data_IF_917106904405
#
_entry.id   IF_917106904405
#
_cell.length_a   1.000
_cell.length_b   1.000
_cell.length_c   1.000
_cell.angle_alpha   90.00
_cell.angle_beta   90.00
_cell.angle_gamma   90.00
#
_symmetry.space_group_name_H-M   'P 1'
#
loop_
_entity.id
_entity.type
_entity.pdbx_description
1 polymer ?
#
# COMPACT_ATOMS: atom_id res chain seq x y z
N UNK A 1 15.67 -21.33 11.43
CA UNK A 1 16.48 -20.44 10.19
C UNK A 1 17.43 -20.72 9.58
N UNK A 2 18.40 -21.23 9.07
CA UNK A 2 19.73 -21.02 8.78
C UNK A 2 20.19 -19.36 8.49
N UNK A 3 21.50 -18.72 9.63
CA UNK A 3 21.92 -17.83 9.03
C UNK A 3 22.38 -17.89 8.03
N UNK A 4 22.86 -16.85 6.97
CA UNK A 4 23.76 -16.07 5.97
C UNK A 4 24.70 -16.28 6.25
N UNK A 5 25.97 -16.88 5.56
CA UNK A 5 27.25 -17.26 5.43
C UNK A 5 28.34 -16.34 6.62
N UNK A 6 28.12 -15.25 6.14
CA UNK A 6 28.73 -13.86 6.49
C UNK A 6 28.34 -13.69 7.99
N UNK A 7 27.24 -14.19 8.46
CA UNK A 7 27.05 -14.34 10.30
C UNK A 7 27.43 -15.51 11.20
N UNK A 8 27.74 -16.23 10.75
CA UNK A 8 28.21 -17.32 11.03
C UNK A 8 29.46 -17.33 11.49
N UNK A 9 29.88 -16.44 12.44
CA UNK A 9 31.22 -15.79 13.25
C UNK A 9 31.53 -16.80 13.55
N UNK A 10 33.10 -17.01 14.72
CA UNK A 10 33.35 -18.66 15.58
C UNK A 10 32.52 -18.17 16.57
N UNK A 11 32.18 -17.15 16.98
CA UNK A 11 31.01 -17.10 18.39
C UNK A 11 29.65 -17.93 18.18
N UNK A 12 28.97 -17.26 16.60
CA UNK A 12 28.14 -17.95 16.37
C UNK A 12 27.96 -19.71 16.57
N UNK A 13 29.11 -20.23 15.94
CA UNK A 13 29.55 -21.53 15.34
C UNK A 13 29.82 -22.36 16.85
N UNK A 14 30.70 -22.05 17.64
CA UNK A 14 31.41 -22.74 18.91
C UNK A 14 29.91 -22.24 19.89
N UNK A 15 29.48 -20.90 20.22
CA UNK A 15 28.95 -20.92 21.40
C UNK A 15 27.25 -21.40 20.88
N UNK A 16 26.78 -20.15 19.67
CA UNK A 16 25.36 -20.27 19.62
C UNK A 16 24.73 -21.76 18.97
N UNK A 17 25.29 -22.31 18.06
CA UNK A 17 25.12 -23.72 17.72
C UNK A 17 25.83 -24.68 18.63
N UNK A 18 26.19 -24.35 19.29
CA UNK A 18 26.87 -25.45 19.97
C UNK A 18 26.02 -26.24 21.20
N UNK A 19 25.45 -27.96 21.14
CA UNK A 19 24.38 -28.40 21.66
C UNK A 19 25.61 -29.16 23.03
N UNK A 20 26.65 -29.28 23.34
CA UNK A 20 27.33 -29.80 23.76
C UNK A 20 27.32 -29.78 25.50
N UNK A 21 26.40 -30.12 26.24
CA UNK A 21 26.62 -30.36 27.78
C UNK A 21 27.71 -29.76 28.37
N UNK A 22 28.55 -30.25 27.54
CA UNK A 22 30.07 -29.72 28.00
C UNK A 22 30.39 -28.02 28.82
N UNK A 23 30.88 -27.57 29.57
CA UNK A 23 31.07 -26.26 29.53
C UNK A 23 32.36 -25.65 28.92
N UNK A 24 31.67 -24.82 28.02
CA UNK A 24 33.09 -23.75 27.45
C UNK A 24 34.09 -22.89 28.75
N UNK A 25 35.38 -22.18 28.12
CA UNK A 25 36.19 -22.26 29.29
C UNK A 25 35.65 -20.75 29.59
N UNK A 26 35.53 -21.10 31.08
CA UNK A 26 35.31 -19.92 32.26
C UNK A 26 33.28 -19.46 31.97
N UNK A 27 32.89 -20.91 31.25
CA UNK A 27 31.12 -20.48 31.18
C UNK A 27 30.41 -20.52 32.49
N UNK A 28 29.87 -19.62 32.99
CA UNK A 28 28.98 -19.59 34.48
C UNK A 28 27.28 -19.57 34.06
N UNK A 29 27.09 -20.08 34.60
CA UNK A 29 25.60 -20.63 34.44
C UNK A 29 24.75 -20.76 35.47
N UNK A 30 23.31 -19.25 34.99
CA UNK A 30 22.64 -19.42 36.44
C UNK A 30 20.94 -19.70 36.00
N UNK A 31 20.16 -20.00 37.25
CA UNK A 31 19.10 -20.21 36.94
C UNK A 31 18.23 -18.96 36.30
N UNK A 32 16.96 -19.32 35.44
CA UNK A 32 16.48 -18.51 34.98
C UNK A 32 15.19 -18.01 35.82
N UNK A 33 15.19 -16.72 36.21
CA UNK A 33 14.29 -16.37 36.90
C UNK A 33 12.80 -16.29 36.58
N UNK A 34 11.82 -16.77 37.22
CA UNK A 34 10.52 -17.07 37.00
C UNK A 34 10.40 -18.65 35.60
N UNK A 35 11.68 -19.65 35.88
CA UNK A 35 11.77 -20.16 34.92
C UNK A 35 12.77 -21.34 35.31
N UNK A 36 12.44 -22.27 36.41
CA UNK A 36 13.01 -22.33 37.54
C UNK A 36 14.06 -24.03 37.01
N UNK A 37 13.00 -24.42 35.41
CA UNK A 37 13.80 -25.84 34.72
C UNK A 37 14.94 -25.23 33.92
N UNK A 38 15.13 -24.35 33.64
CA UNK A 38 16.38 -23.24 32.62
C UNK A 38 17.22 -22.82 33.66
N UNK A 39 18.86 -22.75 32.81
CA UNK A 39 19.43 -22.09 32.73
C UNK A 39 20.10 -21.55 31.67
N UNK A 40 20.51 -20.08 32.07
CA UNK A 40 21.13 -19.30 30.60
C UNK A 40 22.66 -19.18 31.55
N UNK A 41 23.58 -19.13 30.37
CA UNK A 41 25.00 -19.10 29.99
C UNK A 41 25.43 -17.65 30.12
N UNK A 42 26.58 -17.44 30.70
CA UNK A 42 27.38 -16.17 30.55
C UNK A 42 27.24 -15.91 29.16
N UNK A 43 27.67 -16.89 28.37
CA UNK A 43 28.28 -16.75 26.81
C UNK A 43 26.64 -16.69 25.82
N UNK A 44 25.28 -16.99 26.90
CA UNK A 44 23.96 -17.02 26.13
C UNK A 44 23.17 -18.26 25.58
N UNK A 45 24.56 -19.35 25.80
CA UNK A 45 23.83 -20.72 26.01
C UNK A 45 22.89 -21.02 26.35
N UNK A 46 21.67 -22.05 26.56
CA UNK A 46 20.54 -22.31 27.42
C UNK A 46 20.32 -23.70 27.14
N UNK A 47 20.05 -23.83 28.57
CA UNK A 47 20.12 -25.63 28.74
C UNK A 47 18.58 -25.52 29.56
N UNK A 48 18.02 -26.74 29.39
CA UNK A 48 17.18 -27.32 30.07
C UNK A 48 17.51 -28.50 31.45
N UNK A 49 17.23 -27.89 32.55
CA UNK A 49 17.62 -28.98 33.54
C UNK A 49 17.13 -29.92 33.71
N UNK A 50 17.33 -31.21 34.49
CA UNK A 50 16.65 -32.19 34.57
C UNK A 50 15.19 -32.19 35.47
N UNK A 51 14.12 -32.78 34.80
CA UNK A 51 13.00 -32.52 35.94
C UNK A 51 12.28 -33.95 35.80
N UNK A 52 11.26 -33.73 36.88
CA UNK A 52 10.32 -34.59 36.35
C UNK A 52 9.22 -33.81 35.77
N UNK A 53 8.37 -34.62 35.09
CA UNK A 53 7.24 -34.04 34.13
C UNK A 53 6.22 -34.89 33.95
N UNK A 54 5.25 -34.32 34.27
CA UNK A 54 3.91 -35.22 34.31
C UNK A 54 3.36 -34.40 32.90
N UNK A 55 3.06 -36.23 32.31
CA UNK A 55 2.05 -35.77 30.96
C UNK A 55 0.60 -35.61 30.82
N UNK A 56 0.21 -35.17 30.39
CA UNK A 56 -1.74 -34.73 30.01
C UNK A 56 -1.79 -36.38 30.81
N UNK A 57 -1.97 -37.28 30.49
CA UNK A 57 -2.27 -38.88 30.92
C UNK A 57 -2.05 -39.23 32.11
N UNK A 58 -1.49 -38.06 33.02
CA UNK A 58 -0.82 -38.57 34.74
C UNK A 58 0.46 -39.13 34.85
N UNK A 59 0.94 -39.60 33.53
CA UNK A 59 2.63 -40.56 33.35
C UNK A 59 3.75 -39.45 33.75
N UNK A 60 4.38 -39.98 34.77
CA UNK A 60 5.59 -38.82 35.14
C UNK A 60 6.79 -39.40 33.99
N UNK A 61 7.51 -38.74 33.80
CA UNK A 61 8.50 -39.11 32.93
C UNK A 61 9.82 -38.28 33.72
N UNK A 62 10.97 -38.77 33.55
CA UNK A 62 12.13 -38.01 34.11
C UNK A 62 12.99 -37.11 32.60
N UNK A 63 12.80 -36.07 32.60
CA UNK A 63 13.33 -35.33 31.45
C UNK A 63 14.65 -34.58 31.93
N UNK A 64 15.62 -35.30 30.51
CA UNK A 64 16.89 -35.39 31.38
C UNK A 64 17.39 -34.05 30.59
N UNK A 65 18.52 -33.18 31.92
CA UNK A 65 19.09 -32.33 30.76
C UNK A 65 19.78 -32.19 29.57
N UNK A 66 19.09 -30.92 28.84
CA UNK A 66 19.66 -30.99 27.19
C UNK A 66 20.22 -29.49 27.02
N UNK A 67 20.31 -29.08 26.17
CA UNK A 67 21.30 -27.93 25.30
C UNK A 67 19.82 -27.71 24.38
N UNK A 68 19.20 -25.96 24.77
CA UNK A 68 18.27 -25.80 24.19
C UNK A 68 18.83 -25.20 22.91
N UNK A 69 17.99 -25.76 21.56
CA UNK A 69 18.16 -24.84 20.20
C UNK A 69 17.43 -23.11 20.54
N UNK A 70 18.20 -22.30 20.26
CA UNK A 70 18.24 -20.78 19.87
C UNK A 70 17.62 -20.38 18.82
N UNK A 71 16.79 -19.61 18.46
CA UNK A 71 15.76 -19.07 17.90
C UNK A 71 16.42 -17.94 17.12
N UNK A 72 16.68 -17.95 16.35
CA UNK A 72 17.58 -17.00 15.14
C UNK A 72 16.26 -15.90 14.30
N UNK A 73 16.24 -14.31 14.63
CA UNK A 73 15.37 -13.78 14.59
C UNK A 73 15.96 -12.31 13.35
N UNK A 74 14.89 -12.71 12.20
CA UNK A 74 15.15 -11.84 11.20
C UNK A 74 14.64 -10.43 11.05
N UNK A 75 15.10 -9.57 10.70
CA UNK A 75 14.24 -7.79 11.22
C UNK A 75 14.67 -7.43 9.75
N UNK A 76 13.67 -7.11 9.29
CA UNK A 76 14.55 -6.24 7.75
C UNK A 76 14.28 -4.56 8.52
N UNK A 77 14.93 -3.47 7.41
CA UNK A 77 14.87 -2.38 7.27
C UNK A 77 15.29 -1.93 6.09
N UNK A 78 13.61 -1.17 6.12
CA UNK A 78 12.95 -0.74 5.11
C UNK A 78 14.36 0.53 4.71
N UNK A 79 14.53 1.31 5.11
CA UNK A 79 15.73 2.75 4.99
C UNK A 79 16.80 2.27 4.82
N UNK A 80 17.85 1.19 5.29
CA UNK A 80 18.50 0.65 5.05
C UNK A 80 19.19 -0.20 3.97
N UNK A 81 17.48 -0.93 3.52
CA UNK A 81 17.42 -2.15 2.83
C UNK A 81 18.15 -3.54 3.20
N UNK A 82 18.74 -3.36 4.40
CA UNK A 82 19.61 -4.44 5.25
C UNK A 82 18.61 -5.42 6.09
N UNK A 83 19.39 -6.61 6.34
CA UNK A 83 18.59 -7.50 7.99
C UNK A 83 19.36 -7.38 8.58
N UNK A 84 19.23 -7.35 9.83
CA UNK A 84 19.30 -7.65 11.25
C UNK A 84 18.65 -8.67 11.74
N UNK A 85 19.68 -9.20 12.54
CA UNK A 85 19.14 -10.87 13.40
C UNK A 85 19.96 -10.85 14.53
N UNK A 86 18.86 -11.17 15.36
CA UNK A 86 18.73 -11.44 16.96
C UNK A 86 18.75 -12.70 17.82
N UNK A 87 19.26 -13.25 18.74
CA UNK A 87 18.87 -14.58 19.09
C UNK A 87 17.77 -14.59 20.00
N UNK A 88 17.10 -15.68 20.40
CA UNK A 88 16.28 -15.61 21.16
C UNK A 88 15.97 -17.00 21.79
N UNK A 89 15.14 -17.40 22.78
CA UNK A 89 15.24 -18.77 23.19
C UNK A 89 13.70 -19.22 23.42
N UNK A 90 13.20 -20.10 23.80
CA UNK A 90 11.94 -20.59 23.96
C UNK A 90 11.54 -21.41 25.32
N UNK A 91 11.38 -20.45 26.19
CA UNK A 91 11.11 -21.04 27.96
C UNK A 91 9.45 -21.81 27.83
N UNK A 92 9.35 -22.65 29.02
CA UNK A 92 7.78 -22.74 29.01
C UNK A 92 7.95 -23.07 30.36
N UNK A 93 6.75 -22.28 31.23
CA UNK A 93 6.51 -21.92 32.65
C UNK A 93 5.08 -22.09 32.49
N UNK A 94 4.06 -22.90 33.51
CA UNK A 94 2.99 -22.84 34.02
C UNK A 94 2.02 -23.48 32.35
N UNK A 95 2.67 -24.99 31.59
CA UNK A 95 2.13 -24.45 30.22
C UNK A 95 1.91 -23.62 29.08
N UNK A 96 2.59 -22.55 29.47
CA UNK A 96 2.69 -21.48 28.35
C UNK A 96 4.01 -21.42 27.75
N UNK A 97 4.56 -20.83 26.73
CA UNK A 97 5.73 -20.64 26.28
C UNK A 97 5.44 -19.64 25.56
N UNK A 98 6.89 -19.03 25.97
CA UNK A 98 7.49 -17.64 26.13
C UNK A 98 8.52 -17.61 25.07
N UNK A 99 8.70 -16.31 24.32
CA UNK A 99 9.71 -16.18 23.35
C UNK A 99 10.43 -15.25 23.91
N UNK A 100 11.96 -14.96 24.30
CA UNK A 100 13.12 -14.42 25.09
C UNK A 100 13.73 -14.53 24.74
N UNK A 101 14.35 -13.16 24.77
CA UNK A 101 16.05 -12.76 24.13
C UNK A 101 16.93 -12.96 24.93
N UNK A 102 17.70 -13.66 23.94
CA UNK A 102 19.22 -13.89 25.03
C UNK A 102 19.59 -13.11 25.78
N UNK A 103 20.32 -12.00 24.63
CA UNK A 103 21.07 -10.98 25.22
C UNK A 103 20.25 -10.09 26.60
N UNK A 104 18.85 -9.93 26.54
CA UNK A 104 18.46 -9.91 27.87
C UNK A 104 18.73 -10.74 29.03
N UNK A 105 18.17 -11.61 28.56
CA UNK A 105 18.48 -13.11 29.64
C UNK A 105 20.03 -12.72 30.35
N UNK A 106 21.21 -12.95 29.65
CA UNK A 106 22.60 -12.74 29.80
C UNK A 106 22.80 -11.18 30.89
N UNK A 107 22.57 -10.26 29.87
CA UNK A 107 22.56 -9.27 31.03
C UNK A 107 21.46 -9.01 31.97
N UNK A 108 20.79 -9.62 31.90
CA UNK A 108 19.94 -9.66 33.73
C UNK A 108 20.04 -10.55 34.50
N UNK A 109 20.86 -11.47 34.41
CA UNK A 109 21.30 -12.52 35.05
C UNK A 109 22.55 -12.24 35.46
N UNK A 110 23.80 -11.73 34.53
CA UNK A 110 25.28 -11.56 34.63
C UNK A 110 25.46 -10.28 34.81
N UNK A 111 25.05 -9.24 34.99
CA UNK A 111 25.59 -7.65 34.92
C UNK A 111 24.39 -6.97 35.97
N UNK A 112 23.25 -6.74 35.53
CA UNK A 112 22.55 -5.83 36.61
C UNK A 112 21.29 -6.22 36.33
N UNK A 113 20.31 -6.46 37.53
CA UNK A 113 18.99 -6.73 37.31
C UNK A 113 18.41 -5.64 36.98
N UNK A 114 17.37 -5.55 35.93
CA UNK A 114 15.84 -4.37 35.67
C UNK A 114 14.69 -4.87 35.55
N UNK A 115 13.50 -4.44 35.67
CA UNK A 115 12.41 -4.91 35.20
C UNK A 115 12.71 -5.24 33.67
N UNK A 116 12.47 -6.62 33.40
CA UNK A 116 12.50 -7.35 32.52
C UNK A 116 10.93 -6.82 31.07
N UNK A 117 10.23 -6.59 32.16
CA UNK A 117 8.88 -5.88 31.40
C UNK A 117 8.93 -4.79 30.94
N UNK A 118 9.99 -3.87 31.33
CA UNK A 118 10.02 -2.35 30.63
C UNK A 118 11.21 -2.49 29.42
N UNK A 119 9.80 -1.81 28.70
CA UNK A 119 10.35 -1.30 26.90
C UNK A 119 11.22 -0.71 26.85
N UNK A 120 11.63 0.74 27.79
CA UNK A 120 12.23 1.53 27.57
C UNK A 120 14.05 1.13 27.78
N UNK A 121 14.30 -0.33 28.18
CA UNK A 121 15.28 -0.30 28.53
C UNK A 121 15.47 -1.40 27.22
N UNK A 122 17.01 -0.92 26.66
CA UNK A 122 17.48 -1.94 25.43
C UNK A 122 18.84 -2.27 25.84
N UNK A 123 19.24 -3.87 25.66
CA UNK A 123 20.18 -4.31 25.75
C UNK A 123 20.77 -3.91 24.49
N UNK A 124 22.17 -3.58 23.98
CA UNK A 124 22.56 -3.82 22.99
C UNK A 124 23.95 -3.89 23.28
N UNK A 125 25.03 -4.71 22.19
CA UNK A 125 26.68 -5.47 22.05
C UNK A 125 27.09 -3.97 21.59
N UNK A 126 28.68 -4.04 22.51
CA UNK A 126 29.35 -2.58 22.42
C UNK A 126 29.96 -3.36 20.99
N UNK A 127 30.34 -4.19 20.25
CA UNK A 127 31.38 -4.39 19.34
C UNK A 127 30.35 -4.32 17.94
N UNK A 128 28.85 -3.72 18.28
CA UNK A 128 27.79 -4.11 16.94
C UNK A 128 27.59 -5.33 16.22
N UNK A 129 27.87 -6.46 16.38
CA UNK A 129 27.48 -7.74 16.33
C UNK A 129 26.67 -8.46 17.42
N UNK A 130 25.02 -8.39 16.75
CA UNK A 130 23.66 -8.77 17.53
C UNK A 130 23.69 -9.73 17.93
N UNK A 131 24.57 -10.64 17.52
CA UNK A 131 24.76 -11.99 17.85
C UNK A 131 25.88 -12.64 18.85
N UNK A 132 26.73 -11.52 19.11
CA UNK A 132 27.62 -11.94 19.87
C UNK A 132 27.29 -11.57 21.47
N UNK A 133 25.97 -12.19 22.41
CA UNK A 133 25.56 -12.11 23.47
C UNK A 133 26.50 -12.33 24.65
N UNK A 134 27.55 -12.35 24.81
CA UNK A 134 27.96 -12.42 25.99
C UNK A 134 28.11 -11.40 26.90
N UNK A 135 28.09 -11.47 28.36
CA UNK A 135 27.51 -10.62 29.30
C UNK A 135 28.54 -9.65 29.30
N UNK A 136 29.98 -9.52 29.14
CA UNK A 136 30.93 -8.76 29.18
C UNK A 136 30.55 -7.82 27.54
N UNK A 137 30.15 -8.13 26.71
CA UNK A 137 30.16 -7.15 25.72
C UNK A 137 28.39 -6.67 25.90
N UNK A 138 27.84 -7.13 26.78
CA UNK A 138 26.58 -6.08 26.56
C UNK A 138 26.44 -5.04 27.45
N UNK A 139 25.75 -4.09 27.63
CA UNK A 139 25.40 -2.75 27.81
C UNK A 139 23.75 -2.45 27.41
N UNK A 140 23.18 -1.96 29.17
CA UNK A 140 21.96 -1.38 28.82
C UNK A 140 21.90 0.47 28.67
N UNK A 141 21.30 0.37 27.74
CA UNK A 141 20.78 1.95 27.01
C UNK A 141 19.11 2.24 27.53
N UNK A 142 18.75 3.41 27.28
CA UNK A 142 17.78 3.64 27.56
C UNK A 142 17.13 3.98 25.82
N UNK A 143 15.80 3.95 25.50
CA UNK A 143 15.20 3.54 24.70
C UNK A 143 15.69 5.11 23.78
N UNK A 144 15.53 6.02 24.60
CA UNK A 144 16.36 7.73 23.72
C UNK A 144 17.20 7.82 22.96
N UNK A 145 18.26 7.19 23.95
CA UNK A 145 20.21 6.88 23.21
C UNK A 145 20.12 5.86 22.24
N UNK A 146 19.04 4.77 22.15
CA UNK A 146 19.18 3.89 20.80
C UNK A 146 18.73 4.51 19.64
N UNK A 147 17.47 5.35 20.44
CA UNK A 147 17.14 6.43 18.65
C UNK A 147 18.07 7.30 18.56
N UNK A 148 18.55 8.11 19.21
CA UNK A 148 19.54 9.22 19.11
C UNK A 148 20.97 8.68 18.52
N UNK A 149 21.60 7.76 18.96
CA UNK A 149 22.13 6.24 17.87
C UNK A 149 21.86 5.89 16.72
N UNK A 150 20.61 5.86 16.42
CA UNK A 150 20.30 5.27 15.31
C UNK A 150 19.74 6.18 13.90
N UNK A 151 19.43 7.81 14.45
CA UNK A 151 19.64 9.19 13.84
C UNK A 151 21.37 9.24 13.54
N UNK A 152 22.07 9.52 14.49
CA UNK A 152 23.48 9.69 13.95
C UNK A 152 24.22 8.67 13.15
N UNK A 153 23.61 7.29 13.21
CA UNK A 153 24.53 6.36 12.76
C UNK A 153 23.60 6.04 10.83
N UNK A 154 22.52 6.81 11.02
CA UNK A 154 21.81 6.95 9.64
C UNK A 154 21.00 5.70 9.36
N UNK A 155 20.35 5.24 10.24
CA UNK A 155 19.87 3.96 10.51
C UNK A 155 18.53 4.15 10.50
N UNK A 156 17.97 5.64 10.68
CA UNK A 156 16.27 5.75 10.38
C UNK A 156 16.16 7.01 9.61
N UNK A 157 15.27 7.09 9.04
CA UNK A 157 14.88 8.27 8.33
C UNK A 157 14.47 9.39 9.34
N UNK A 158 15.39 10.69 9.30
CA UNK A 158 14.99 11.81 10.07
C UNK A 158 14.33 12.81 9.42
N UNK A 159 13.06 13.04 9.45
CA UNK A 159 12.06 13.76 8.92
C UNK A 159 12.54 15.38 9.15
N UNK A 160 12.44 15.67 10.11
CA UNK A 160 13.16 17.17 10.52
C UNK A 160 14.21 17.58 9.40
N UNK A 161 15.03 16.63 9.25
CA UNK A 161 16.14 17.27 8.60
C UNK A 161 15.58 17.42 7.48
N UNK A 162 14.62 16.46 6.54
CA UNK A 162 14.43 16.40 5.22
C UNK A 162 13.40 17.54 4.96
N UNK A 163 12.63 17.76 6.00
CA UNK A 163 11.57 19.13 5.75
C UNK A 163 12.04 20.46 5.75
N UNK A 164 13.70 20.30 6.38
CA UNK A 164 14.49 21.54 6.58
C UNK A 164 15.23 22.20 5.34
N UNK A 165 15.03 20.70 4.31
CA UNK A 165 15.61 21.46 2.95
C UNK A 165 14.74 22.57 2.27
N UNK A 166 15.55 23.89 1.62
CA UNK A 166 14.54 24.66 0.72
C UNK A 166 14.26 23.53 -0.33
N UNK A 167 12.93 24.32 -0.98
CA UNK A 167 12.28 24.27 -1.97
C UNK A 167 11.46 25.58 -2.93
N UNK A 168 11.62 24.97 -3.89
CA UNK A 168 10.64 26.02 -4.99
C UNK A 168 9.82 25.33 -5.34
N UNK A 169 8.63 26.43 -5.52
CA UNK A 169 6.82 26.34 -6.27
C UNK A 169 6.26 26.61 -7.61
N UNK A 170 6.13 25.90 -8.05
CA UNK A 170 5.91 25.93 -9.42
C UNK A 170 4.36 25.38 -9.71
N UNK A 171 4.13 26.37 -10.95
CA UNK A 171 2.58 26.45 -11.28
C UNK A 171 2.41 24.91 -12.12
N UNK A 172 1.41 24.02 -12.71
CA UNK A 172 1.58 22.85 -13.01
C UNK A 172 2.13 22.88 -14.36
N UNK A 173 2.17 24.11 -15.36
CA UNK A 173 2.47 24.80 -16.41
C UNK A 173 3.84 24.55 -16.32
N UNK A 174 4.65 24.87 -15.15
CA UNK A 174 6.29 24.91 -14.77
C UNK A 174 6.69 26.21 -14.64
N UNK A 175 5.85 27.43 -14.80
CA UNK A 175 6.32 28.62 -14.19
C UNK A 175 6.75 28.55 -12.37
N UNK A 176 7.58 29.43 -12.08
CA UNK A 176 8.35 29.55 -11.02
C UNK A 176 7.28 30.11 -10.46
N UNK A 177 6.97 29.72 -9.21
CA UNK A 177 6.19 30.89 -8.21
C UNK A 177 6.92 31.69 -6.85
N UNK A 178 7.40 30.70 -6.70
CA UNK A 178 8.48 31.37 -4.92
C UNK A 178 9.39 30.39 -4.53
N UNK A 179 10.28 30.84 -3.70
CA UNK A 179 11.22 30.12 -2.83
C UNK A 179 11.02 29.88 -1.66
N UNK A 180 11.10 28.73 -1.03
CA UNK A 180 10.77 28.56 0.59
C UNK A 180 12.60 28.19 0.96
N UNK A 181 12.52 28.66 2.61
CA UNK A 181 14.01 28.01 2.95
C UNK A 181 13.33 26.37 3.75
N UNK A 182 12.69 26.47 3.74
CA UNK A 182 12.10 24.79 4.32
C UNK A 182 10.99 24.50 3.82
N UNK A 183 10.78 23.22 3.87
CA UNK A 183 9.55 22.74 3.97
C UNK A 183 8.60 22.90 4.70
N UNK A 184 8.93 23.16 5.91
CA UNK A 184 7.89 23.73 7.09
C UNK A 184 7.34 25.33 6.69
N UNK A 185 7.83 26.12 5.82
CA UNK A 185 7.54 27.23 5.21
C UNK A 185 6.88 27.61 4.57
N UNK A 186 6.88 26.53 3.28
CA UNK A 186 5.72 26.19 2.20
C UNK A 186 5.15 25.90 2.24
N UNK A 187 5.09 24.87 3.47
CA UNK A 187 3.82 24.18 4.04
C UNK A 187 2.47 25.31 4.98
N UNK A 188 3.09 25.72 5.95
CA UNK A 188 2.66 26.74 6.79
C UNK A 188 1.62 28.45 5.14
N UNK A 189 2.88 28.55 4.54
CA UNK A 189 2.67 29.38 3.17
C UNK A 189 1.16 28.80 2.78
N UNK A 190 1.02 27.73 2.70
CA UNK A 190 0.18 27.01 1.50
C UNK A 190 -1.15 26.49 2.20
N UNK A 191 -0.95 26.47 3.79
CA UNK A 191 -2.04 25.79 5.10
C UNK A 191 -2.10 24.14 4.82
N UNK A 192 -0.80 23.29 4.44
CA UNK A 192 -0.99 22.04 4.51
C UNK A 192 0.51 21.43 5.37
N UNK A 193 0.74 20.32 5.18
CA UNK A 193 1.56 19.42 5.88
C UNK A 193 2.72 19.48 5.03
N UNK A 194 3.72 19.34 5.85
CA UNK A 194 5.08 19.01 4.90
C UNK A 194 5.35 17.71 3.93
N UNK A 195 5.18 16.45 4.93
CA UNK A 195 4.72 15.71 4.10
C UNK A 195 4.11 15.39 2.91
N UNK A 196 2.56 16.35 2.38
CA UNK A 196 2.28 16.93 1.20
C UNK A 196 3.40 17.37 0.37
N UNK A 197 4.65 18.34 0.64
CA UNK A 197 4.91 18.85 -0.45
C UNK A 197 6.00 17.57 -0.52
N UNK A 198 6.44 16.84 0.25
CA UNK A 198 7.46 15.37 -0.01
C UNK A 198 7.23 14.56 -0.49
N UNK A 199 5.82 14.27 -0.52
CA UNK A 199 5.58 13.22 -1.50
C UNK A 199 5.60 13.48 -3.11
N UNK A 200 5.13 15.27 -3.13
CA UNK A 200 5.57 15.42 -4.39
C UNK A 200 6.90 15.41 -5.21
N UNK A 201 7.53 15.71 -4.27
CA UNK A 201 9.44 15.65 -4.70
C UNK A 201 9.55 14.18 -4.81
N UNK A 202 8.98 13.67 -4.19
CA UNK A 202 9.35 11.75 -4.62
C UNK A 202 8.10 11.62 -5.10
N UNK A 203 7.84 12.12 -6.49
CA UNK A 203 7.04 11.84 -7.18
C UNK A 203 5.43 10.69 -6.60
N UNK A 204 5.32 10.53 -5.53
CA UNK A 204 4.32 10.32 -4.87
C UNK A 204 3.43 10.17 -5.59
N UNK A 205 3.21 11.80 -5.18
CA UNK A 205 1.68 13.31 -5.73
C UNK A 205 2.37 13.75 -7.06
N UNK A 206 1.18 14.26 -7.24
CA UNK A 206 1.37 15.23 -8.89
C UNK A 206 2.19 16.76 -8.11
N UNK A 207 0.89 16.99 -7.35
CA UNK A 207 0.75 18.59 -6.57
C UNK A 207 0.70 18.26 -5.35
N UNK A 208 1.11 19.78 -4.58
CA UNK A 208 0.18 19.83 -3.39
C UNK A 208 0.07 21.20 -3.41
N UNK A 209 -1.32 21.26 -2.53
CA UNK A 209 -1.67 22.72 -2.53
C UNK A 209 -1.89 23.60 -3.92
N UNK A 210 -2.29 22.78 -4.59
CA UNK A 210 -2.43 23.18 -6.30
C UNK A 210 -1.24 23.55 -7.06
N UNK A 211 0.04 23.49 -6.27
CA UNK A 211 1.41 23.65 -7.09
C UNK A 211 2.62 21.94 -7.29
N UNK A 212 3.33 22.68 -8.21
CA UNK A 212 4.31 21.98 -8.52
C UNK A 212 5.45 22.22 -6.90
N UNK A 213 5.97 21.16 -6.57
CA UNK A 213 7.38 21.31 -5.58
C UNK A 213 8.28 20.38 -6.06
N UNK A 214 9.50 21.44 -5.92
CA UNK A 214 11.04 20.93 -6.13
C UNK A 214 12.19 21.42 -4.84
N UNK A 215 13.13 20.20 -4.65
CA UNK A 215 13.79 20.78 -4.22
C UNK A 215 14.61 21.95 -4.64
N UNK A 216 15.43 23.35 -3.73
CA UNK A 216 15.77 23.88 -4.40
C UNK A 216 17.26 23.86 -5.30
N UNK A 217 17.56 22.74 -4.37
CA UNK A 217 18.81 22.36 -5.47
C UNK A 217 18.69 21.30 -6.83
N UNK A 218 17.25 21.06 -7.25
CA UNK A 218 17.24 20.56 -8.18
C UNK A 218 16.41 21.27 -9.18
N UNK A 219 17.12 21.49 -10.53
CA UNK A 219 16.33 22.33 -11.48
C UNK A 219 14.57 21.08 -12.24
N UNK A 220 14.02 21.69 -12.25
CA UNK A 220 12.96 20.73 -13.35
C UNK A 220 13.24 20.64 -14.53
N UNK A 221 12.85 19.62 -15.13
CA UNK A 221 13.44 19.86 -16.86
C UNK A 221 11.29 20.09 -17.45
N UNK A 222 11.20 20.36 -18.25
CA UNK A 222 10.07 20.41 -18.67
C UNK A 222 9.37 18.93 -18.85
N UNK A 223 10.00 18.16 -19.15
CA UNK A 223 9.18 16.37 -18.81
C UNK A 223 8.69 16.25 -17.38
N UNK A 224 9.28 16.45 -16.75
CA UNK A 224 8.84 16.97 -14.90
C UNK A 224 7.55 17.88 -14.54
N UNK A 225 7.35 18.32 -15.95
CA UNK A 225 5.98 19.38 -15.68
C UNK A 225 4.64 18.43 -16.34
N UNK A 226 4.97 17.66 -17.30
CA UNK A 226 4.27 16.54 -18.22
C UNK A 226 3.66 15.21 -17.47
N UNK A 227 2.50 15.19 -16.91
CA UNK A 227 1.89 14.45 -16.63
C UNK A 227 1.99 13.08 -17.53
N UNK A 228 3.20 12.51 -17.17
CA UNK A 228 2.90 10.61 -18.16
C UNK A 228 2.17 9.66 -17.36
N UNK A 229 0.85 9.65 -18.52
CA UNK A 229 0.32 8.73 -17.70
C UNK A 229 0.61 7.28 -18.00
N UNK A 230 1.05 6.50 -16.55
CA UNK A 230 1.35 5.21 -16.97
C UNK A 230 0.44 4.54 -17.95
N UNK A 231 -0.74 4.99 -17.70
CA UNK A 231 -1.81 4.28 -18.74
C UNK A 231 -1.10 4.54 -20.44
N UNK A 232 -0.60 5.60 -20.61
CA UNK A 232 -0.52 5.88 -21.70
C UNK A 232 0.23 4.96 -22.62
N UNK A 233 1.72 4.16 -21.87
CA UNK A 233 2.25 3.42 -22.63
C UNK A 233 1.37 2.17 -22.68
N UNK A 234 -0.21 1.96 -22.09
CA UNK A 234 -0.58 0.72 -22.96
C UNK A 234 -2.24 1.40 -23.10
N UNK A 235 -2.58 1.71 -23.90
CA UNK A 235 -3.52 2.37 -24.45
C UNK A 235 -4.44 1.51 -24.31
N UNK A 236 -5.56 0.80 -23.52
CA UNK A 236 -6.02 -0.51 -23.41
C UNK A 236 -7.11 -0.17 -24.45
N UNK A 237 -7.18 -0.38 -25.76
CA UNK A 237 -8.36 0.02 -27.02
C UNK A 237 -9.45 -0.74 -26.61
N UNK A 238 -9.20 -1.76 -26.13
CA UNK A 238 -10.63 -3.17 -25.89
C UNK A 238 -10.82 -3.12 -23.88
N UNK A 239 -12.30 -2.96 -23.81
CA UNK A 239 -12.48 -3.28 -22.28
C UNK A 239 -12.93 -4.89 -21.87
N UNK A 240 -11.70 -5.49 -21.62
CA UNK A 240 -11.71 -6.95 -21.63
C UNK A 240 -13.01 -6.90 -20.29
N UNK A 241 -13.22 -6.39 -19.46
CA UNK A 241 -14.02 -6.29 -18.23
C UNK A 241 -15.39 -6.60 -18.84
N UNK A 242 -16.10 -5.52 -19.74
CA UNK A 242 -17.05 -5.80 -20.00
C UNK A 242 -17.32 -7.14 -21.18
N UNK A 243 -16.52 -7.23 -21.82
CA UNK A 243 -16.39 -8.56 -22.66
C UNK A 243 -16.85 -9.81 -21.81
N UNK A 244 -16.39 -9.93 -20.76
CA UNK A 244 -16.30 -10.86 -19.65
C UNK A 244 -17.42 -10.98 -19.02
N UNK A 245 -18.41 -9.76 -18.87
CA UNK A 245 -19.69 -10.10 -18.48
C UNK A 245 -20.68 -10.06 -19.24
N UNK A 246 -20.38 -9.69 -20.53
CA UNK A 246 -21.15 -9.97 -21.70
C UNK A 246 -21.11 -11.82 -22.19
N UNK A 247 -20.71 -12.53 -21.33
CA UNK A 247 -20.58 -13.87 -21.69
C UNK A 247 -19.78 -14.07 -23.00
N UNK A 248 -18.66 -13.31 -23.09
CA UNK A 248 -17.32 -13.54 -24.59
C UNK A 248 -17.88 -13.49 -25.55
N UNK A 249 -18.47 -12.64 -26.23
CA UNK A 249 -19.12 -12.60 -27.39
C UNK A 249 -17.78 -12.30 -28.12
N UNK A 250 -17.70 -13.24 -29.72
CA UNK A 250 -17.20 -13.27 -30.57
C UNK A 250 -16.87 -12.20 -31.53
N UNK A 251 -16.10 -11.21 -31.36
CA UNK A 251 -15.68 -10.09 -31.58
C UNK A 251 -14.49 -9.70 -32.08
N UNK A 252 -13.44 -8.83 -32.87
CA UNK A 252 -12.69 -8.69 -32.95
C UNK A 252 -11.83 -7.64 -32.14
N UNK A 253 -11.05 -7.77 -31.06
CA UNK A 253 -10.61 -7.34 -29.81
C UNK A 253 -9.70 -5.96 -30.06
N UNK A 254 -9.00 -6.19 -31.25
CA UNK A 254 -8.36 -4.90 -32.20
C UNK A 254 -9.06 -3.98 -32.70
N UNK A 255 -10.28 -4.21 -32.97
CA UNK A 255 -11.29 -3.15 -33.35
C UNK A 255 -12.61 -4.04 -32.67
N UNK A 256 -12.58 -3.68 -31.83
CA UNK A 256 -14.31 -3.87 -30.87
C UNK A 256 -15.39 -3.25 -31.19
N UNK A 257 -16.76 -3.37 -30.75
CA UNK A 257 -17.87 -2.79 -30.68
C UNK A 257 -17.86 -1.32 -30.21
N UNK A 258 -18.35 -0.73 -30.54
CA UNK A 258 -18.47 0.85 -29.59
C UNK A 258 -18.55 1.01 -28.05
N UNK A 259 -18.79 -0.11 -27.64
CA UNK A 259 -19.21 -0.28 -26.46
C UNK A 259 -18.47 -1.08 -25.41
N UNK A 260 -17.58 -1.39 -26.45
CA UNK A 260 -15.73 -2.24 -25.75
C UNK A 260 -15.07 -1.34 -26.04
N UNK A 261 -15.31 -0.61 -26.63
CA UNK A 261 -13.83 0.33 -27.52
C UNK A 261 -13.32 1.75 -26.66
N UNK A 262 -11.93 1.56 -26.37
CA UNK A 262 -11.50 2.77 -24.77
C UNK A 262 -10.94 3.69 -26.16
N UNK A 263 -10.79 3.88 -27.43
CA UNK A 263 -9.41 4.30 -27.75
C UNK A 263 -10.34 5.48 -28.27
N UNK A 264 -9.17 6.54 -28.09
CA UNK A 264 -9.39 7.70 -28.09
C UNK A 264 -9.87 8.40 -29.65
N UNK A 265 -9.49 7.46 -30.52
CA UNK A 265 -9.40 7.63 -32.08
C UNK A 265 -11.23 7.75 -32.77
N UNK A 266 -12.18 8.44 -32.96
CA UNK A 266 -13.19 8.66 -33.70
C UNK A 266 -13.10 7.34 -34.33
N UNK A 267 -14.54 6.47 -34.06
CA UNK A 267 -15.08 5.53 -35.74
C UNK A 267 -15.42 6.31 -36.41
N UNK A 268 -15.45 5.54 -37.80
CA UNK A 268 -16.10 5.97 -38.76
C UNK A 268 -17.39 6.27 -38.93
N UNK A 269 -17.63 7.23 -39.35
CA UNK A 269 -19.20 8.56 -39.35
C UNK A 269 -19.50 8.58 -37.74
N UNK A 270 -18.78 8.31 -36.73
CA UNK A 270 -19.32 8.68 -35.01
C UNK A 270 -19.40 10.33 -34.56
N UNK A 271 -20.23 11.03 -34.24
CA UNK A 271 -20.97 12.07 -34.08
C UNK A 271 -20.89 12.08 -32.79
N UNK A 272 -20.55 13.19 -31.97
CA UNK A 272 -19.98 13.62 -30.56
C UNK A 272 -21.31 14.76 -30.39
N UNK A 273 -21.77 14.35 -29.48
CA UNK A 273 -22.37 15.64 -28.07
C UNK A 273 -22.33 15.87 -27.10
N UNK A 274 -22.36 16.79 -26.38
CA UNK A 274 -22.14 17.40 -24.90
C UNK A 274 -23.04 16.40 -24.40
N UNK A 275 -22.49 15.91 -22.90
CA UNK A 275 -23.57 16.15 -21.87
C UNK A 275 -23.73 16.99 -21.02
N UNK A 276 -25.21 17.52 -21.08
CA UNK A 276 -25.08 18.83 -20.73
C UNK A 276 -25.11 18.95 -18.89
N UNK A 277 -25.12 18.24 -18.30
CA UNK A 277 -24.90 17.65 -16.48
C UNK A 277 -24.09 18.03 -16.28
N UNK A 278 -22.56 18.22 -17.30
CA UNK A 278 -21.74 18.56 -16.30
C UNK A 278 -20.88 19.18 -17.58
N UNK A 279 -21.18 20.39 -17.63
CA UNK A 279 -20.71 21.42 -18.12
C UNK A 279 -19.62 21.67 -19.30
N UNK A 280 -20.45 20.64 -20.06
CA UNK A 280 -18.89 20.28 -21.05
C UNK A 280 -18.20 18.91 -20.80
N UNK A 281 -17.94 18.75 -19.69
CA UNK A 281 -16.72 17.82 -19.48
C UNK A 281 -16.36 16.47 -19.78
N UNK A 282 -18.21 15.99 -20.19
CA UNK A 282 -18.31 14.56 -21.11
C UNK A 282 -18.54 14.63 -22.42
N UNK A 283 -18.97 14.21 -23.43
CA UNK A 283 -19.44 14.01 -24.62
C UNK A 283 -19.98 12.41 -24.47
N UNK A 284 -21.31 12.33 -25.31
CA UNK A 284 -21.58 11.02 -26.16
C UNK A 284 -21.95 11.03 -27.13
N UNK A 285 -21.30 9.62 -28.10
CA UNK A 285 -21.21 9.57 -29.36
C UNK A 285 -22.59 9.11 -29.52
N UNK A 286 -23.09 9.47 -31.12
CA UNK A 286 -24.01 8.47 -31.93
C UNK A 286 -24.50 6.95 -31.68
N UNK A 287 -23.05 6.37 -31.52
CA UNK A 287 -22.23 5.21 -31.43
C UNK A 287 -22.63 4.52 -29.68
N UNK A 288 -22.96 5.46 -28.90
CA UNK A 288 -22.94 5.43 -27.88
C UNK A 288 -21.67 5.31 -26.99
N UNK A 289 -20.34 5.82 -27.47
CA UNK A 289 -19.23 5.83 -26.62
C UNK A 289 -19.11 7.16 -25.64
N UNK A 290 -18.54 7.22 -24.58
CA UNK A 290 -19.07 8.46 -23.60
C UNK A 290 -17.01 8.47 -23.76
N UNK A 291 -16.88 9.56 -23.61
CA UNK A 291 -15.61 10.65 -23.84
C UNK A 291 -15.74 12.01 -22.87
N UNK A 292 -14.58 11.36 -21.79
CA UNK A 292 -13.99 12.46 -20.69
C UNK A 292 -13.04 13.46 -21.82
N UNK A 293 -13.34 14.81 -21.53
CA UNK A 293 -12.61 15.73 -22.32
C UNK A 293 -11.35 16.25 -21.17
N UNK A 294 -9.61 16.59 -22.05
CA UNK A 294 -9.03 16.83 -21.23
C UNK A 294 -9.20 18.17 -20.17
N UNK A 295 -8.52 17.84 -19.32
CA UNK A 295 -8.73 19.57 -18.34
C UNK A 295 -8.92 19.17 -17.16
N UNK A 296 -8.44 19.54 -16.33
CA UNK A 296 -8.36 20.33 -14.19
C UNK A 296 -9.19 19.47 -13.59
N UNK A 297 -8.95 18.81 -13.06
CA UNK A 297 -9.85 18.53 -11.53
C UNK A 297 -10.35 20.26 -11.08
N UNK A 298 -11.32 19.94 -10.54
CA UNK A 298 -12.20 21.11 -9.93
C UNK A 298 -12.25 21.40 -9.01
N UNK A 299 -12.08 20.24 -7.84
CA UNK A 299 -12.42 19.77 -6.50
C UNK A 299 -11.34 17.78 -6.11
N UNK A 300 -11.06 18.62 -4.78
CA UNK A 300 -9.55 17.89 -4.14
C UNK A 300 -8.55 17.63 -5.07
N UNK A 301 -7.84 17.60 -4.90
CA UNK A 301 -6.20 17.43 -5.60
C UNK A 301 -6.17 18.30 -7.00
N UNK A 302 -5.61 19.05 -7.47
CA UNK A 302 -5.56 19.46 -9.23
C UNK A 302 -4.58 18.78 -9.44
N UNK A 303 -5.61 17.81 -10.40
CA UNK A 303 -4.54 16.75 -11.31
C UNK A 303 -5.59 16.42 -12.81
N UNK A 304 -4.06 16.75 -14.11
CA UNK A 304 -4.91 17.27 -15.21
C UNK A 304 -5.00 15.80 -15.56
N UNK A 305 -6.32 15.59 -16.18
CA UNK A 305 -7.43 14.21 -16.47
C UNK A 305 -7.01 14.40 -17.81
N UNK A 306 -6.16 13.67 -19.21
CA UNK A 306 -6.01 13.25 -20.60
C UNK A 306 -7.61 13.35 -20.64
N UNK A 307 -7.91 13.19 -22.20
CA UNK A 307 -8.93 12.49 -22.68
C UNK A 307 -8.95 11.38 -22.78
N UNK A 308 -9.81 10.68 -22.62
CA UNK A 308 -10.35 9.27 -22.63
C UNK A 308 -12.01 8.84 -22.79
N UNK A 309 -11.72 7.94 -23.41
CA UNK A 309 -12.99 7.09 -23.45
C UNK A 309 -13.48 6.49 -21.90
N UNK A 310 -14.30 6.45 -21.40
CA UNK A 310 -15.21 5.56 -19.98
C UNK A 310 -15.39 4.21 -20.69
N UNK A 311 -14.75 3.67 -19.89
CA UNK A 311 -15.46 2.30 -19.50
C UNK A 311 -16.85 2.15 -19.33
N UNK A 312 -17.73 1.91 -20.03
CA UNK A 312 -19.31 1.11 -19.84
C UNK A 312 -19.20 -0.03 -18.97
N UNK A 313 -20.08 -0.22 -18.21
CA UNK A 313 -20.52 -1.39 -17.78
C UNK A 313 -21.53 -2.01 -17.60
N UNK A 314 -21.82 -3.11 -16.73
CA UNK A 314 -23.02 -3.72 -17.07
C UNK A 314 -24.03 -3.38 -15.85
N UNK A 315 -25.23 -3.31 -15.91
CA UNK A 315 -25.90 -3.40 -15.27
C UNK A 315 -27.21 -4.45 -15.35
N UNK A 316 -27.20 -5.33 -14.37
CA UNK A 316 -28.15 -6.54 -14.77
C UNK A 316 -29.51 -6.41 -13.03
N UNK A 317 -30.19 -6.48 -13.83
CA UNK A 317 -32.01 -6.22 -13.02
C UNK A 317 -32.90 -7.29 -13.56
N UNK A 318 -32.57 -8.36 -13.04
CA UNK A 318 -33.81 -9.65 -13.05
C UNK A 318 -32.99 -10.22 -14.54
N UNK A 319 -34.22 -9.67 -15.50
CA UNK A 319 -33.81 -10.31 -17.40
C UNK A 319 -33.69 -8.89 -18.09
N UNK A 320 -33.78 -7.79 -17.39
CA UNK A 320 -33.16 -6.59 -18.41
C UNK A 320 -31.89 -6.36 -17.94
N UNK A 321 -30.71 -6.08 -18.97
CA UNK A 321 -29.48 -5.62 -19.27
C UNK A 321 -29.60 -4.48 -19.91
N UNK A 322 -28.71 -3.50 -19.25
CA UNK A 322 -28.47 -2.06 -19.79
C UNK A 322 -27.15 -1.99 -19.41
N UNK A 323 -26.47 -0.99 -20.19
CA UNK A 323 -24.95 -0.50 -20.36
C UNK A 323 -25.14 0.94 -19.78
N UNK A 324 -24.28 0.93 -18.41
CA UNK A 324 -23.98 2.66 -17.75
C UNK A 324 -22.88 2.80 -17.65
N UNK A 325 -22.43 4.53 -17.59
CA UNK A 325 -20.96 5.16 -17.04
C UNK A 325 -20.89 5.88 -15.86
N UNK A 326 -20.13 5.80 -15.18
CA UNK A 326 -20.08 6.37 -13.96
C UNK A 326 -19.25 7.69 -14.05
N UNK A 327 -19.82 8.76 -14.22
CA UNK A 327 -19.52 10.01 -14.20
C UNK A 327 -18.77 10.27 -12.44
N UNK A 328 -17.20 11.04 -12.45
CA UNK A 328 -16.77 11.72 -10.96
C UNK A 328 -16.97 12.91 -11.87
N UNK A 329 -18.14 14.45 -11.17
CA UNK A 329 -17.72 15.31 -11.59
C UNK A 329 -18.23 16.40 -10.46
N UNK A 330 -17.10 17.20 -9.79
CA UNK A 330 -17.08 17.73 -8.46
C UNK A 330 -17.37 17.68 -7.33
N UNK A 331 -16.40 16.00 -7.07
CA UNK A 331 -16.32 15.70 -5.96
C UNK A 331 -17.48 14.38 -5.85
N UNK A 332 -18.90 14.76 -6.82
CA UNK A 332 -19.79 13.62 -6.82
C UNK A 332 -19.75 12.65 -8.14
N UNK A 333 -20.32 11.38 -7.72
CA UNK A 333 -20.28 10.10 -8.72
C UNK A 333 -21.71 9.85 -9.08
N UNK A 334 -22.22 10.15 -10.42
CA UNK A 334 -23.45 9.36 -11.03
C UNK A 334 -23.47 8.87 -11.80
N UNK A 335 -24.14 7.69 -11.36
CA UNK A 335 -24.09 6.41 -12.96
C UNK A 335 -25.50 7.14 -13.69
N UNK A 336 -25.07 6.83 -14.74
CA UNK A 336 -26.29 7.39 -16.17
C UNK A 336 -25.90 6.04 -17.38
N UNK A 337 -27.05 5.61 -17.23
CA UNK A 337 -27.33 4.24 -19.06
C UNK A 337 -26.85 4.59 -20.34
N UNK A 338 -26.06 4.11 -20.72
CA UNK A 338 -25.84 4.70 -22.05
C UNK A 338 -27.02 5.40 -22.81
N UNK A 339 -27.82 4.17 -22.87
CA UNK A 339 -29.23 4.42 -24.44
C UNK A 339 -29.82 5.98 -23.67
N UNK A 340 -30.02 5.93 -22.31
CA UNK A 340 -30.45 7.49 -22.04
C UNK A 340 -29.89 8.29 -22.12
N UNK A 341 -28.67 9.06 -22.26
CA UNK A 341 -27.65 9.82 -22.82
C UNK A 341 -28.13 9.73 -24.32
N UNK A 342 -28.01 8.94 -25.36
CA UNK A 342 -28.14 8.50 -26.98
C UNK A 342 -29.35 9.02 -27.04
N UNK A 343 -30.65 8.49 -26.29
CA UNK A 343 -32.10 8.78 -26.71
C UNK A 343 -31.79 10.47 -26.48
N UNK A 344 -31.28 11.29 -25.13
CA UNK A 344 -31.39 12.45 -24.92
C UNK A 344 -30.30 13.20 -26.40
N UNK A 345 -29.56 12.85 -26.12
CA UNK A 345 -28.80 13.62 -27.02
C UNK A 345 -28.74 13.58 -28.81
N UNK A 346 -29.83 12.63 -29.18
CA UNK A 346 -29.51 12.73 -30.50
C UNK A 346 -31.33 12.12 -31.16
N UNK A 347 -31.92 12.07 -30.44
CA UNK A 347 -33.51 12.11 -30.58
C UNK A 347 -34.82 12.99 -29.81
N UNK A 348 -34.74 13.18 -28.33
CA UNK A 348 -35.58 13.91 -27.66
C UNK A 348 -35.14 14.19 -26.57
N UNK A 349 -35.07 15.11 -26.38
CA UNK A 349 -34.79 15.88 -25.16
C UNK A 349 -35.70 15.82 -23.85
N UNK A 350 -35.52 14.87 -22.67
CA UNK A 350 -36.05 14.94 -21.42
C UNK A 350 -35.42 14.70 -20.37
N UNK A 351 -36.27 14.86 -18.95
CA UNK A 351 -35.48 14.97 -17.93
C UNK A 351 -34.95 13.55 -17.85
N UNK A 352 -33.42 13.53 -17.64
CA UNK A 352 -32.10 12.89 -17.47
C UNK A 352 -32.13 12.04 -15.79
N UNK A 353 -32.75 13.22 -15.00
CA UNK A 353 -32.85 12.92 -13.87
C UNK A 353 -34.09 12.21 -12.96
N UNK A 354 -34.84 12.56 -13.68
CA UNK A 354 -36.27 11.88 -13.58
C UNK A 354 -36.66 10.25 -13.42
N UNK A 355 -37.26 9.86 -12.90
CA UNK A 355 -37.18 8.50 -12.74
C UNK A 355 -39.03 8.24 -13.59
N UNK A 356 -39.13 9.06 -13.94
CA UNK A 356 -41.07 8.98 -14.40
C UNK A 356 -40.80 8.48 -15.63
N UNK A 357 -39.83 8.73 -16.49
CA UNK A 357 -39.73 8.02 -18.14
C UNK A 357 -38.42 7.33 -17.99
N UNK A 358 -38.93 6.04 -18.85
CA UNK A 358 -37.73 4.52 -19.03
C UNK A 358 -37.35 4.85 -20.83
N UNK A 359 -35.98 5.00 -21.28
CA UNK A 359 -35.75 4.92 -22.78
C UNK A 359 -35.56 3.22 -22.83
N UNK A 360 -36.75 2.03 -23.73
CA UNK A 360 -36.56 1.10 -23.86
C UNK A 360 -35.55 0.74 -25.33
N UNK A 361 -34.84 -0.24 -25.05
CA UNK A 361 -33.47 -0.42 -26.11
C UNK A 361 -34.26 -2.04 -26.94
N UNK A 362 -34.46 -1.83 -28.55
CA UNK A 362 -34.85 -2.90 -28.63
C UNK A 362 -34.18 -3.64 -30.12
N UNK A 363 -32.53 -3.03 -29.79
CA UNK A 363 -31.39 -3.30 -30.64
C UNK A 363 -30.85 -4.74 -29.83
N UNK A 364 -30.98 -5.89 -30.90
CA UNK A 364 -30.14 -7.45 -30.71
C UNK A 364 -28.64 -7.18 -31.42
N UNK A 365 -27.87 -7.53 -30.73
CA UNK A 365 -27.61 -7.60 -29.56
C UNK A 365 -27.84 -6.29 -28.52
N UNK A 366 -28.39 -6.11 -27.64
CA UNK A 366 -29.13 -5.21 -26.45
C UNK A 366 -27.21 -4.20 -26.50
N UNK A 367 -26.09 -4.52 -26.41
CA UNK A 367 -25.34 -3.50 -26.63
C UNK A 367 -24.42 -2.95 -27.73
N UNK A 368 -25.40 -3.17 -28.97
CA UNK A 368 -24.46 -2.64 -30.34
C UNK A 368 -26.40 -1.91 -30.64
N UNK A 369 -25.86 -0.85 -30.02
CA UNK A 369 -27.39 0.01 -29.76
C UNK A 369 -27.05 0.96 -30.94
N UNK A 370 -28.41 0.55 -31.74
CA UNK A 370 -29.05 1.50 -32.99
C UNK A 370 -30.21 2.85 -32.32
N UNK A 371 -30.02 3.93 -32.68
CA UNK A 371 -30.75 5.11 -32.07
C UNK A 371 -32.17 4.70 -32.54
N UNK A 372 -32.34 4.61 -33.92
CA UNK A 372 -33.79 4.28 -34.07
C UNK A 372 -34.22 2.93 -33.53
N UNK A 373 -33.62 2.14 -32.24
CA UNK A 373 -34.16 1.31 -31.57
C UNK A 373 -34.58 1.71 -30.44
N UNK A 374 -34.65 2.97 -29.97
CA UNK A 374 -34.56 3.37 -28.93
C UNK A 374 -35.93 4.38 -28.81
N UNK A 375 -36.60 3.59 -27.75
CA UNK A 375 -38.12 4.57 -27.36
C UNK A 375 -38.30 4.58 -26.10
N UNK A 376 -38.74 6.32 -25.88
CA UNK A 376 -39.31 6.10 -24.65
C UNK A 376 -40.52 6.63 -24.09
N UNK A 377 -40.56 5.84 -23.04
CA UNK A 377 -41.92 5.28 -22.42
C UNK A 377 -41.96 6.01 -21.02
N UNK A 378 -43.09 6.17 -20.10
CA UNK A 378 -43.45 6.16 -18.83
C UNK A 378 -43.39 4.99 -17.91
N UNK A 379 -42.41 5.21 -17.08
CA UNK A 379 -42.15 3.99 -16.13
C UNK A 379 -43.42 3.17 -15.79
N UNK A 380 -44.40 3.70 -15.38
CA UNK A 380 -45.71 2.93 -15.48
C UNK A 380 -46.53 2.15 -16.41
N UNK A 381 -46.43 2.49 -17.76
CA UNK A 381 -46.88 1.66 -18.39
C UNK A 381 -46.15 0.61 -19.16
N UNK A 382 -44.27 0.56 -18.96
CA UNK A 382 -43.60 -0.76 -18.48
C UNK A 382 -44.06 -1.48 -17.58
N UNK A 383 -44.16 -0.96 -16.45
CA UNK A 383 -44.26 -2.05 -15.30
C UNK A 383 -45.12 -2.43 -15.22
N UNK A 384 -46.44 -2.12 -16.48
CA UNK A 384 -47.69 -2.63 -16.52
C UNK A 384 -47.76 -3.87 -17.62
N UNK A 385 -46.54 -4.28 -18.17
CA UNK A 385 -46.45 -4.93 -19.79
C UNK A 385 -46.94 -4.15 -20.50
N UNK A 386 -47.72 -3.04 -20.80
CA UNK A 386 -48.30 -2.41 -21.85
C UNK A 386 -46.73 -2.25 -22.96
N UNK A 387 -45.75 -2.57 -23.13
CA UNK A 387 -44.78 -2.00 -23.69
C UNK A 387 -43.82 -2.94 -24.05
#
# INVERSE_FOLDING_TARGET
MKLPLPLETPYVKEVLYNKSLQNLPDEQWKVIEGFDHYAISSYGRLKSLERQASSLFGRERMMPEIMMELIFVKRFNQYLQQNSYHVHCSLSSGGKKYRKSVARLVYYHFVEKFDYSDRSISIITKDRDSLHVHYSNLQKISASERRKTQFAENRVRNRNVIYRQAVSQYTVEGELVAHFNSMYDAAEHIGLQPESIMDVIHKEFLTAGEYRWFLKSDNPQQKDFVVQNKSSLQQKIFNASLWKKLGKPPIDKKNPPPCMNLSVKSLPGEQWQPIPLFENRFMVSDKGRIKRLSGWTTTGRKVFLHEQILSQLLSMEGTQRSLFTIFNHQGKQRSITTVKLMYYCFVENFDLSGKTHVVINKSNPFWDVDISNLSLHPIHSVLRGKV
#
